data_IF_257437509520
#
_entry.id   IF_257437509520
#
_cell.length_a   1.000
_cell.length_b   1.000
_cell.length_c   1.000
_cell.angle_alpha   90.00
_cell.angle_beta   90.00
_cell.angle_gamma   90.00
#
_symmetry.space_group_name_H-M   'P 1'
#
loop_
_entity.id
_entity.type
_entity.pdbx_description
1 polymer ?
#
# COMPACT_ATOMS: atom_id res chain seq x y z
N UNK A 1 40.37 3.45 -20.61
CA UNK A 1 40.63 3.43 -19.35
C UNK A 1 40.46 4.47 -18.68
N UNK A 2 39.74 5.01 -18.00
CA UNK A 2 38.77 4.07 -17.17
C UNK A 2 37.12 4.46 -17.04
N UNK A 3 36.69 3.79 -16.82
CA UNK A 3 34.96 3.99 -16.49
C UNK A 3 35.03 4.10 -14.50
N UNK A 4 33.94 4.55 -14.44
CA UNK A 4 33.21 4.94 -12.49
C UNK A 4 32.85 6.33 -12.53
N UNK A 5 31.72 7.16 -12.53
CA UNK A 5 30.36 6.20 -11.99
C UNK A 5 29.30 7.29 -12.20
N UNK A 6 28.41 6.75 -12.56
CA UNK A 6 27.04 7.18 -13.20
C UNK A 6 26.59 7.49 -11.69
N UNK A 7 26.81 8.88 -10.75
CA UNK A 7 26.10 8.83 -9.68
C UNK A 7 24.11 8.91 -10.09
N UNK A 8 23.63 8.29 -9.63
CA UNK A 8 22.38 7.94 -9.98
C UNK A 8 22.15 8.94 -8.33
N UNK A 9 22.33 9.97 -8.08
CA UNK A 9 21.44 10.64 -7.61
C UNK A 9 19.41 10.89 -7.57
N UNK A 10 18.75 9.71 -6.93
CA UNK A 10 17.66 10.03 -7.52
C UNK A 10 17.19 11.19 -6.80
N UNK A 11 17.12 12.15 -7.41
CA UNK A 11 16.06 13.41 -7.20
C UNK A 11 14.60 12.71 -7.30
N UNK A 12 13.98 13.15 -5.75
CA UNK A 12 12.67 12.26 -5.06
C UNK A 12 11.82 13.86 -5.72
N UNK A 13 11.02 13.35 -6.87
CA UNK A 13 10.45 14.25 -7.62
C UNK A 13 9.15 14.38 -6.61
N UNK A 14 8.82 15.59 -6.77
CA UNK A 14 7.82 15.61 -5.99
C UNK A 14 6.32 15.40 -6.51
N UNK A 15 6.77 14.57 -7.21
CA UNK A 15 5.34 13.99 -8.10
C UNK A 15 5.40 12.55 -7.69
N UNK A 16 6.58 11.73 -7.26
CA UNK A 16 6.43 10.23 -6.36
C UNK A 16 5.89 10.37 -4.58
N UNK A 17 5.46 11.96 -4.37
CA UNK A 17 5.05 11.60 -3.37
C UNK A 17 3.39 11.66 -2.86
N UNK A 18 2.83 12.07 -4.19
CA UNK A 18 1.65 11.76 -4.43
C UNK A 18 1.07 10.17 -4.59
N UNK A 19 2.00 9.74 -4.95
CA UNK A 19 1.51 7.87 -5.19
C UNK A 19 1.62 7.55 -3.81
N UNK A 20 1.60 7.91 -2.41
CA UNK A 20 2.32 6.99 -1.14
C UNK A 20 0.78 7.92 -0.54
N UNK A 21 0.16 7.29 0.10
CA UNK A 21 -1.50 7.34 0.77
C UNK A 21 -1.44 6.46 2.08
N UNK A 22 -1.31 7.35 3.39
CA UNK A 22 -1.42 6.47 4.70
C UNK A 22 -2.75 6.42 4.89
N UNK A 23 -2.49 4.66 5.27
CA UNK A 23 -4.23 4.16 5.78
C UNK A 23 -3.68 4.01 6.91
N UNK A 24 -4.95 3.35 7.67
CA UNK A 24 -5.09 2.79 8.74
C UNK A 24 -6.14 1.29 8.47
N UNK A 25 -5.56 0.32 9.19
CA UNK A 25 -6.60 -0.82 9.27
C UNK A 25 -6.67 -1.83 10.77
N UNK A 26 -7.88 -1.64 11.35
CA UNK A 26 -7.36 -1.71 12.91
C UNK A 26 -6.56 -0.92 13.60
N UNK A 27 -6.22 0.22 13.52
CA UNK A 27 -5.33 0.36 14.40
C UNK A 27 -3.84 0.90 14.26
N UNK A 28 -3.83 -0.41 12.89
CA UNK A 28 -2.38 -0.31 12.80
C UNK A 28 -2.02 0.31 11.34
N UNK A 29 -1.34 1.28 11.00
CA UNK A 29 -0.72 2.10 10.18
C UNK A 29 0.08 1.71 8.83
N UNK A 30 0.01 1.86 7.27
CA UNK A 30 1.11 1.90 6.28
C UNK A 30 0.96 2.59 5.47
N UNK A 31 1.34 2.92 4.56
CA UNK A 31 2.04 3.41 3.48
C UNK A 31 1.19 2.72 1.54
N UNK A 32 0.11 3.03 1.54
CA UNK A 32 -0.47 2.88 0.47
C UNK A 32 0.41 3.05 -1.16
N UNK A 33 1.29 2.38 -2.09
CA UNK A 33 1.91 2.53 -2.59
C UNK A 33 0.82 2.40 -4.05
N UNK A 34 0.63 3.41 -4.31
CA UNK A 34 -0.42 3.12 -5.72
C UNK A 34 -0.36 2.34 -6.58
N UNK A 35 1.08 2.75 -7.61
CA UNK A 35 1.44 2.39 -8.56
C UNK A 35 1.80 0.66 -8.48
N UNK A 36 2.13 0.33 -7.29
CA UNK A 36 2.44 -1.45 -6.97
C UNK A 36 1.41 -1.92 -6.48
N UNK A 37 0.01 -1.35 -5.92
CA UNK A 37 -0.86 -1.84 -5.15
C UNK A 37 -0.23 -2.86 -4.06
N UNK A 38 0.60 -2.15 -3.68
CA UNK A 38 0.90 -2.69 -2.60
C UNK A 38 0.88 -1.10 -1.21
N UNK A 39 1.27 -2.19 -0.03
CA UNK A 39 0.87 -1.20 1.47
C UNK A 39 2.22 -1.75 2.33
N UNK A 40 2.94 -0.59 2.68
CA UNK A 40 4.78 -0.62 3.34
C UNK A 40 3.76 -0.40 4.72
N UNK A 41 4.03 -1.42 5.16
CA UNK A 41 3.61 -2.06 7.01
C UNK A 41 4.49 -1.15 7.77
N UNK A 42 3.67 -0.12 8.80
CA UNK A 42 4.51 0.64 9.64
C UNK A 42 5.06 -0.15 11.06
N UNK A 43 4.05 -1.33 11.35
CA UNK A 43 4.50 -1.73 12.61
C UNK A 43 6.23 -2.44 12.80
N UNK A 44 6.54 -2.29 13.95
CA UNK A 44 7.76 -2.72 14.56
C UNK A 44 8.18 -3.81 14.04
N UNK A 45 8.07 -4.83 13.46
CA UNK A 45 7.89 -6.30 13.15
C UNK A 45 8.17 -6.12 11.60
N UNK A 46 7.96 -5.98 10.79
CA UNK A 46 7.13 -5.88 9.52
C UNK A 46 8.65 -5.29 8.54
N UNK A 47 9.46 -3.88 9.50
CA UNK A 47 10.74 -3.73 8.73
C UNK A 47 9.51 -2.42 7.57
N UNK A 48 10.77 -2.47 6.25
CA UNK A 48 10.27 -2.25 4.72
C UNK A 48 9.57 -3.16 4.08
N UNK A 49 8.84 -4.48 4.73
CA UNK A 49 7.90 -5.48 3.75
C UNK A 49 6.88 -4.83 3.47
N UNK A 50 6.35 -4.56 1.61
CA UNK A 50 5.27 -4.60 0.69
C UNK A 50 4.53 -5.64 0.91
N UNK A 51 3.37 -5.54 1.35
CA UNK A 51 2.02 -6.29 1.00
C UNK A 51 0.99 -6.11 0.11
N UNK A 52 0.35 -7.36 -0.07
CA UNK A 52 -1.13 -6.59 -0.89
C UNK A 52 -1.73 -6.10 0.38
N UNK A 53 -3.18 -5.24 -0.21
CA UNK A 53 -3.90 -4.94 0.65
C UNK A 53 -4.85 -5.68 1.75
N UNK A 54 -4.92 -7.10 0.44
CA UNK A 54 -5.07 -8.09 1.48
C UNK A 54 -4.29 -8.92 2.58
N UNK A 55 -2.93 -8.71 1.91
CA UNK A 55 -2.02 -9.57 3.19
C UNK A 55 -2.23 -8.74 4.21
N UNK A 56 -2.35 -7.57 3.89
CA UNK A 56 -1.92 -6.44 5.34
C UNK A 56 -2.79 -6.41 5.65
N UNK A 57 -3.75 -6.74 5.49
CA UNK A 57 -5.32 -6.43 5.74
C UNK A 57 -5.36 -7.48 7.39
N UNK A 58 -5.16 -8.94 6.64
CA UNK A 58 -4.94 -9.74 7.92
C UNK A 58 -3.79 -9.86 8.75
N UNK A 59 -2.65 -9.31 8.15
CA UNK A 59 -1.28 -8.85 9.23
C UNK A 59 -2.31 -7.74 10.26
N UNK A 60 -3.12 -7.01 9.91
CA UNK A 60 -3.36 -6.17 11.20
C UNK A 60 -4.57 -6.68 12.31
N UNK A 61 -4.80 -7.75 11.79
CA UNK A 61 -5.81 -9.20 12.47
C UNK A 61 -6.75 -8.65 12.44
N UNK A 62 -7.64 -8.03 10.95
CA UNK A 62 -8.94 -7.72 10.56
C UNK A 62 -8.89 -9.13 9.93
N UNK A 63 -10.15 -9.48 10.57
CA UNK A 63 -11.11 -10.84 9.83
C UNK A 63 -12.13 -10.52 8.86
N UNK A 64 -12.03 -9.33 8.66
CA UNK A 64 -13.63 -8.77 7.33
C UNK A 64 -13.12 -9.61 5.87
N UNK A 65 -11.88 -9.55 6.02
CA UNK A 65 -11.74 -10.16 4.11
C UNK A 65 -12.03 -9.17 3.51
N UNK A 66 -11.91 -7.79 3.75
CA UNK A 66 -13.06 -6.87 2.68
C UNK A 66 -11.85 -5.40 2.79
N UNK A 67 -10.50 -6.26 2.46
CA UNK A 67 -9.84 -4.63 2.33
C UNK A 67 -10.28 -3.59 1.71
N UNK A 68 -10.74 -3.33 0.81
CA UNK A 68 -11.84 -2.30 0.19
C UNK A 68 -12.10 -1.24 0.99
N UNK A 69 -13.14 -2.02 2.33
CA UNK A 69 -13.96 -1.25 3.09
C UNK A 69 -13.25 -1.14 4.58
N UNK A 70 -12.35 -2.14 4.98
CA UNK A 70 -12.15 -2.30 6.38
C UNK A 70 -10.33 -1.11 6.55
N UNK A 71 -9.60 -0.93 5.44
CA UNK A 71 -8.86 -0.60 4.87
C UNK A 71 -9.51 1.14 4.91
N UNK A 72 -8.76 2.02 5.26
CA UNK A 72 -9.12 3.56 4.99
C UNK A 72 -7.79 4.51 5.37
N UNK A 73 -7.99 5.27 4.49
CA UNK A 73 -7.24 6.33 3.95
C UNK A 73 -7.27 7.45 5.32
N UNK A 74 -6.11 7.72 6.21
CA UNK A 74 -5.94 7.93 7.14
C UNK A 74 -5.78 9.85 7.81
N UNK A 75 -7.06 10.43 8.42
CA UNK A 75 -7.13 11.44 8.06
C UNK A 75 -8.79 11.52 7.70
N UNK A 76 -8.69 11.08 6.78
CA UNK A 76 -10.57 11.41 5.94
C UNK A 76 -11.57 10.33 6.47
N UNK A 77 -10.68 9.02 6.76
CA UNK A 77 -11.59 7.70 7.31
C UNK A 77 -12.46 7.17 6.36
N UNK A 78 -11.90 7.73 4.69
CA UNK A 78 -12.63 7.07 3.94
C UNK A 78 -11.88 5.74 3.24
N UNK A 79 -12.81 4.62 2.94
CA UNK A 79 -12.24 3.79 2.17
C UNK A 79 -11.46 3.68 1.15
N UNK A 80 -10.05 3.06 1.15
CA UNK A 80 -9.35 2.81 0.17
C UNK A 80 -9.81 2.62 -1.13
N UNK A 81 -10.75 1.94 -1.32
CA UNK A 81 -11.65 1.68 -2.46
C UNK A 81 -11.31 2.95 -3.58
N UNK A 82 -12.36 4.29 -2.63
CA UNK A 82 -12.13 5.65 -3.34
C UNK A 82 -11.26 5.59 -4.04
N UNK A 83 -9.76 5.51 -3.50
CA UNK A 83 -8.44 6.16 -4.05
C UNK A 83 -8.21 5.47 -4.89
N UNK A 84 -8.29 3.85 -5.24
CA UNK A 84 -7.63 2.86 -5.93
C UNK A 84 -8.15 3.36 -7.49
N UNK A 85 -7.33 2.87 -8.73
CA UNK A 85 -8.06 3.02 -9.74
C UNK A 85 -8.64 1.85 -10.03
N UNK A 86 -10.05 1.90 -11.12
CA UNK A 86 -10.65 0.55 -11.37
C UNK A 86 -10.21 -0.54 -11.83
N UNK A 87 -9.23 -0.39 -12.96
CA UNK A 87 -8.09 -1.63 -13.35
C UNK A 87 -7.35 -2.55 -12.40
N UNK A 88 -6.81 -1.68 -10.76
CA UNK A 88 -6.16 -2.40 -10.53
C UNK A 88 -7.16 -3.41 -9.36
N UNK A 89 -8.18 -2.69 -9.49
CA UNK A 89 -9.18 -3.56 -8.60
C UNK A 89 -9.62 -4.98 -8.80
N UNK A 90 -9.25 -5.16 -10.55
CA UNK A 90 -9.61 -6.59 -11.35
C UNK A 90 -7.94 -7.23 -10.84
N UNK A 91 -6.83 -7.02 -10.39
CA UNK A 91 -5.73 -7.75 -10.06
C UNK A 91 -5.45 -8.13 -8.88
N UNK A 92 -6.71 -7.60 -7.85
CA UNK A 92 -7.07 -7.99 -6.76
C UNK A 92 -8.11 -9.64 -6.66
N UNK A 93 -8.55 -10.27 -7.63
CA UNK A 93 -9.52 -10.89 -7.84
C UNK A 93 -8.74 -12.09 -7.33
N UNK A 94 -7.54 -12.75 -7.05
CA UNK A 94 -6.80 -13.58 -6.09
C UNK A 94 -7.60 -13.16 -4.69
N UNK A 95 -7.72 -12.24 -4.08
CA UNK A 95 -8.38 -11.57 -2.43
C UNK A 95 -9.86 -11.94 -2.44
N UNK A 96 -10.74 -11.97 -4.06
CA UNK A 96 -12.12 -11.84 -4.04
C UNK A 96 -12.72 -13.27 -3.94
N UNK A 97 -11.42 -14.03 -4.47
CA UNK A 97 -11.69 -15.61 -4.37
C UNK A 97 -11.70 -16.95 -3.14
N UNK A 98 -10.83 -15.74 -2.43
CA UNK A 98 -10.31 -16.76 -0.87
C UNK A 98 -11.83 -16.56 0.14
N UNK A 99 -12.38 -16.43 -0.11
CA UNK A 99 -13.44 -16.25 1.06
C UNK A 99 -14.30 -17.84 1.16
#
# INVERSE_FOLDING_TARGET
MALFRLGLQKKVTETELADEITVVCNGMEGAYIRKFHVIECKCGSCGAKKQSPCEWEQHTGCRAKKWKYSVKVKGTMLTLEKWVHPLYILVDFFCLYEI
#
